data_IF_687821194764
#
_entry.id   IF_687821194764
#
_cell.length_a   1.000
_cell.length_b   1.000
_cell.length_c   1.000
_cell.angle_alpha   90.00
_cell.angle_beta   90.00
_cell.angle_gamma   90.00
#
_symmetry.space_group_name_H-M   'P 1'
#
loop_
_entity.id
_entity.type
_entity.pdbx_description
1 polymer ?
#
# COMPACT_ATOMS: atom_id res chain seq x y z
N UNK A 1 -17.05 -5.72 3.53
CA UNK A 1 -15.91 -5.65 2.65
C UNK A 1 -15.26 -4.52 1.77
N UNK A 2 -13.93 -3.84 2.29
CA UNK A 2 -13.39 -2.63 2.10
C UNK A 2 -12.92 -2.67 0.39
N UNK A 3 -12.38 -2.08 -0.09
CA UNK A 3 -11.90 -2.49 -1.51
C UNK A 3 -10.08 -3.17 -1.51
N UNK A 4 -9.46 -2.72 -0.61
CA UNK A 4 -8.14 -3.43 -0.07
C UNK A 4 -8.21 -5.04 0.27
N UNK A 5 -9.74 -5.23 0.06
CA UNK A 5 -9.87 -7.12 1.04
C UNK A 5 -10.16 -6.54 2.29
N UNK A 6 -9.86 -5.68 3.19
CA UNK A 6 -10.27 -5.95 4.49
C UNK A 6 -11.75 -5.93 5.13
N UNK A 7 -11.93 -6.11 6.16
CA UNK A 7 -13.49 -6.03 6.65
C UNK A 7 -13.40 -4.79 8.23
N UNK A 8 -14.00 -3.60 7.33
CA UNK A 8 -14.22 -2.90 8.72
C UNK A 8 -15.32 -3.18 9.79
N UNK A 9 -15.14 -3.18 10.89
CA UNK A 9 -16.75 -3.01 11.84
C UNK A 9 -16.15 -1.46 12.72
N UNK A 10 -17.68 -1.48 12.84
CA UNK A 10 -17.62 0.17 13.60
C UNK A 10 -18.62 -0.39 14.87
N UNK A 11 -18.37 0.23 15.89
CA UNK A 11 -19.07 -0.33 16.92
C UNK A 11 -19.48 1.42 17.46
N UNK A 12 -20.52 1.49 17.75
CA UNK A 12 -20.90 3.00 18.25
C UNK A 12 -21.28 2.65 19.26
N UNK A 13 -21.75 3.73 19.77
CA UNK A 13 -21.97 4.60 21.40
C UNK A 13 -22.20 5.92 21.45
N UNK A 14 -23.61 6.39 22.09
CA UNK A 14 -23.59 7.61 22.48
C UNK A 14 -24.35 7.67 23.28
N UNK A 15 -23.86 8.98 24.31
CA UNK A 15 -24.71 9.25 25.40
C UNK A 15 -23.90 10.83 25.53
N UNK A 16 -25.05 11.45 26.80
CA UNK A 16 -25.31 12.99 27.13
C UNK A 16 -23.75 13.65 27.55
N UNK A 17 -22.74 12.56 28.16
CA UNK A 17 -21.61 13.68 28.35
C UNK A 17 -20.62 13.53 27.40
N UNK A 18 -20.16 12.47 26.76
CA UNK A 18 -19.59 12.28 25.40
C UNK A 18 -19.46 11.91 24.00
N UNK A 19 -21.22 12.60 23.89
CA UNK A 19 -21.73 12.27 22.34
C UNK A 19 -21.40 11.07 21.67
N UNK A 20 -21.01 10.98 20.15
CA UNK A 20 -21.30 10.30 19.84
C UNK A 20 -19.88 9.85 19.28
N UNK A 21 -19.88 8.38 20.00
CA UNK A 21 -18.34 7.80 19.37
C UNK A 21 -18.13 6.40 18.50
N UNK A 22 -17.62 6.50 17.31
CA UNK A 22 -17.16 5.33 16.56
C UNK A 22 -15.72 4.68 16.67
N UNK A 23 -15.92 3.36 16.91
CA UNK A 23 -14.89 2.50 17.10
C UNK A 23 -14.41 1.90 15.97
N UNK A 24 -13.46 2.35 15.22
CA UNK A 24 -13.25 1.18 13.57
C UNK A 24 -12.38 0.54 14.34
N UNK A 25 -12.73 -0.84 13.61
CA UNK A 25 -11.19 -2.28 13.85
C UNK A 25 -11.88 -2.61 12.54
N UNK A 26 -10.65 -2.92 11.93
CA UNK A 26 -10.33 -3.21 10.24
C UNK A 26 -9.37 -4.62 10.76
N UNK A 27 -9.88 -5.88 9.90
CA UNK A 27 -9.50 -7.29 9.62
C UNK A 27 -9.37 -7.75 8.85
N UNK A 28 -8.14 -8.52 8.14
CA UNK A 28 -8.00 -9.38 7.33
C UNK A 28 -6.61 -8.56 7.05
N UNK A 29 -5.94 -9.43 5.71
CA UNK A 29 -5.16 -8.48 4.97
C UNK A 29 -5.16 -7.48 3.71
N UNK A 30 -4.77 -5.87 3.61
CA UNK A 30 -5.00 -4.88 2.80
C UNK A 30 -4.02 -5.82 1.64
N UNK A 31 -4.66 -5.56 0.72
CA UNK A 31 -4.17 -6.35 -0.72
C UNK A 31 -3.82 -4.40 -0.94
N UNK A 32 -2.91 -4.07 -1.42
CA UNK A 32 -2.18 -3.03 -2.49
C UNK A 32 -0.97 -3.93 -3.14
N UNK A 33 -1.03 -3.18 -4.79
CA UNK A 33 -0.45 -3.53 -5.82
C UNK A 33 1.15 -3.15 -5.54
N UNK A 34 2.17 -3.92 -5.25
CA UNK A 34 3.14 -3.65 -5.28
C UNK A 34 3.82 -2.49 -6.31
N UNK A 35 4.20 -1.40 -5.82
CA UNK A 35 5.25 -0.96 -6.61
C UNK A 35 6.73 -1.10 -7.32
N UNK A 36 6.20 -1.61 -8.57
CA UNK A 36 7.72 -2.54 -9.05
C UNK A 36 8.60 -1.24 -9.51
N UNK A 37 10.17 -1.42 -8.43
CA UNK A 37 11.13 -0.54 -8.56
C UNK A 37 11.74 -1.02 -9.75
N UNK A 38 11.60 -0.13 -11.18
CA UNK A 38 12.51 -0.96 -12.57
C UNK A 38 13.61 -0.23 -12.47
N UNK A 39 14.80 -1.41 -12.22
CA UNK A 39 15.77 -1.17 -11.71
C UNK A 39 16.50 -1.04 -13.64
N UNK A 40 16.70 0.36 -13.95
CA UNK A 40 16.96 0.82 -14.84
C UNK A 40 18.58 0.16 -14.97
N UNK A 41 19.02 -0.77 -16.22
CA UNK A 41 20.56 -1.31 -16.25
C UNK A 41 21.15 0.24 -17.33
N UNK A 42 22.45 0.51 -16.57
CA UNK A 42 23.12 1.79 -17.09
C UNK A 42 23.47 1.14 -18.55
N UNK A 43 23.47 1.25 -20.18
CA UNK A 43 24.10 0.82 -20.78
C UNK A 43 25.79 0.83 -21.17
N UNK A 44 26.08 0.01 -20.53
CA UNK A 44 27.94 -0.56 -21.23
C UNK A 44 27.82 0.15 -22.79
N UNK A 45 28.59 1.32 -22.51
CA UNK A 45 29.15 1.59 -23.77
C UNK A 45 30.51 0.56 -23.88
N UNK A 46 30.51 0.11 -24.55
CA UNK A 46 31.97 -0.96 -25.22
C UNK A 46 32.82 -0.27 -25.71
N UNK A 47 33.77 0.58 -25.52
CA UNK A 47 35.23 0.82 -26.24
C UNK A 47 35.39 -0.11 -27.23
N UNK A 48 35.40 -0.12 -28.39
CA UNK A 48 36.02 -1.52 -29.49
C UNK A 48 37.33 -0.49 -29.42
N UNK A 49 38.24 -1.25 -29.47
CA UNK A 49 39.46 -1.18 -29.68
C UNK A 49 39.42 -2.03 -30.97
N UNK A 50 39.98 -1.31 -32.22
CA UNK A 50 40.35 -1.55 -33.57
C UNK A 50 41.75 -2.06 -33.54
N UNK A 51 41.91 -3.39 -33.76
CA UNK A 51 43.46 -3.66 -34.18
C UNK A 51 43.65 -3.48 -35.64
N UNK A 52 44.71 -2.50 -35.60
CA UNK A 52 45.53 -1.84 -36.79
C UNK A 52 46.97 -2.35 -36.42
#
# INVERSE_FOLDING_TARGET
VEPDGTVRTVDYTADDHNGFNAVVRRQGHAAHPATAHAVVAAPAYGHGHLLG
#
